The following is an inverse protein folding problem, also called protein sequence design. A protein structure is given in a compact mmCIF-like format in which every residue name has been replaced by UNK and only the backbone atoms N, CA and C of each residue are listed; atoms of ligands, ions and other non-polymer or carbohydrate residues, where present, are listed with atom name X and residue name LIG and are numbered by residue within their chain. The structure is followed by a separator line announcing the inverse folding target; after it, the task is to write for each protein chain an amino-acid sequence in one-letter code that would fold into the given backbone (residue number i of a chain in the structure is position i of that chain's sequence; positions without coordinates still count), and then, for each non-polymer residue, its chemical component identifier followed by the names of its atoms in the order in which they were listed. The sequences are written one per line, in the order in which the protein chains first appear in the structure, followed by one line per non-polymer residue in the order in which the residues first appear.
data_IF_921754827423
#
_entry.id   IF_921754827423
#
_cell.length_a   1.000
_cell.length_b   1.000
_cell.length_c   1.000
_cell.angle_alpha   90.00
_cell.angle_beta   90.00
_cell.angle_gamma   90.00
#
_symmetry.space_group_name_H-M   'P 1'
#
loop_
_entity.id
_entity.type
_entity.pdbx_description
1 polymer ?
#
# COMPACT_ATOMS: atom_id res chain seq x y z
N UNK A 1 43.21 -43.72 51.20
CA UNK A 1 42.80 -42.35 51.16
C UNK A 1 43.66 -41.88 49.98
N UNK A 2 43.32 -40.79 48.75
CA UNK A 2 42.48 -39.92 49.55
C UNK A 2 41.62 -39.36 47.97
N UNK A 3 40.51 -38.44 48.28
CA UNK A 3 39.76 -38.19 47.22
C UNK A 3 40.32 -37.12 46.34
N UNK A 4 40.01 -36.71 45.13
CA UNK A 4 40.70 -35.76 44.57
C UNK A 4 39.41 -35.39 43.38
N UNK A 5 38.61 -34.52 43.82
CA UNK A 5 37.38 -34.18 42.95
C UNK A 5 37.62 -33.32 42.03
N UNK A 6 37.82 -33.45 40.89
CA UNK A 6 37.69 -32.45 39.92
C UNK A 6 36.38 -31.55 39.23
N UNK A 7 35.69 -30.68 40.15
CA UNK A 7 34.93 -30.02 39.89
C UNK A 7 35.41 -29.40 38.53
N UNK A 8 34.32 -29.45 37.21
CA UNK A 8 34.41 -29.06 35.87
C UNK A 8 33.54 -27.96 35.78
N UNK A 9 34.04 -26.66 36.35
CA UNK A 9 33.30 -25.47 35.83
C UNK A 9 32.87 -25.45 34.50
N UNK A 10 32.11 -25.81 33.92
CA UNK A 10 31.61 -25.52 32.13
C UNK A 10 30.86 -24.11 32.16
N UNK A 11 31.89 -22.84 31.70
CA UNK A 11 31.58 -21.52 31.55
C UNK A 11 30.54 -21.76 30.56
N UNK A 12 29.42 -21.48 30.37
CA UNK A 12 28.75 -21.53 28.94
C UNK A 12 27.99 -19.96 28.18
N UNK A 13 29.48 -19.71 27.74
CA UNK A 13 29.50 -18.28 27.00
C UNK A 13 28.45 -18.17 26.04
N UNK A 14 27.39 -17.40 26.31
CA UNK A 14 26.41 -17.11 25.59
C UNK A 14 26.84 -15.83 24.68
N UNK A 15 27.13 -16.39 23.10
CA UNK A 15 27.33 -15.28 22.16
C UNK A 15 25.29 -15.00 22.26
N UNK A 16 25.58 -13.08 22.04
CA UNK A 16 24.61 -12.49 22.14
C UNK A 16 25.05 -12.25 20.26
N UNK A 17 24.46 -13.12 19.44
CA UNK A 17 24.64 -12.21 18.23
C UNK A 17 23.91 -11.65 17.89
N UNK A 18 23.87 -10.40 17.41
CA UNK A 18 23.04 -9.27 16.62
C UNK A 18 22.21 -9.89 15.89
N UNK A 19 20.77 -10.19 16.02
CA UNK A 19 19.93 -10.46 14.87
C UNK A 19 19.97 -9.10 13.73
N UNK A 20 20.85 -9.79 12.82
CA UNK A 20 20.82 -8.98 11.68
C UNK A 20 19.57 -8.99 10.84
N UNK A 21 18.77 -7.87 10.82
CA UNK A 21 17.77 -7.51 10.02
C UNK A 21 17.60 -7.83 9.13
N UNK A 22 17.40 -9.36 8.82
CA UNK A 22 17.94 -9.19 7.12
C UNK A 22 16.34 -8.71 6.44
N UNK A 23 16.52 -7.83 5.90
CA UNK A 23 15.28 -7.19 5.42
C UNK A 23 15.23 -7.37 3.97
N UNK A 24 14.51 -8.57 3.78
CA UNK A 24 14.19 -9.17 2.22
C UNK A 24 14.24 -8.22 1.15
N UNK A 25 15.48 -8.40 0.28
CA UNK A 25 15.89 -7.40 -0.65
C UNK A 25 14.35 -6.99 -1.31
N UNK A 26 13.75 -5.47 -1.45
CA UNK A 26 13.38 -5.27 -2.49
C UNK A 26 13.87 -5.64 -4.04
N UNK A 27 13.56 -6.21 -5.07
CA UNK A 27 13.96 -6.67 -5.95
C UNK A 27 13.47 -6.19 -6.88
N UNK A 28 12.47 -4.75 -7.01
CA UNK A 28 12.00 -4.25 -8.20
C UNK A 28 12.32 -2.77 -7.65
N UNK A 29 13.26 -2.50 -9.21
CA UNK A 29 14.16 -1.28 -8.79
C UNK A 29 13.39 0.21 -9.13
N UNK A 30 11.98 -0.15 -9.74
CA UNK A 30 11.07 0.69 -10.23
C UNK A 30 9.93 0.61 -8.83
N UNK A 31 10.07 0.30 -7.77
CA UNK A 31 9.53 0.14 -6.63
C UNK A 31 10.13 0.95 -5.55
N UNK A 32 9.06 2.08 -4.76
CA UNK A 32 9.87 2.98 -4.24
C UNK A 32 9.51 2.79 -2.78
N UNK A 33 9.16 1.92 -2.57
CA UNK A 33 8.51 1.70 -0.90
C UNK A 33 8.98 0.71 -0.20
N UNK A 34 8.77 1.21 1.16
CA UNK A 34 9.65 0.10 1.77
C UNK A 34 9.11 -1.55 1.93
N UNK A 35 7.60 -1.17 2.09
CA UNK A 35 7.04 -2.48 2.21
C UNK A 35 7.20 -3.32 0.36
N UNK A 36 7.28 -4.84 0.79
CA UNK A 36 7.48 -5.71 -0.90
C UNK A 36 6.51 -5.28 -1.37
N UNK A 37 6.75 -5.08 -2.74
CA UNK A 37 5.54 -4.88 -4.05
C UNK A 37 4.41 -6.20 -3.82
N UNK A 38 3.39 -6.19 -3.54
CA UNK A 38 2.05 -7.24 -3.54
C UNK A 38 1.59 -6.51 -4.88
N UNK A 39 1.22 -7.10 -5.81
CA UNK A 39 0.29 -7.31 -7.45
C UNK A 39 -1.23 -7.34 -6.78
N UNK A 40 -1.60 -8.07 -6.04
CA UNK A 40 -2.42 -8.22 -5.98
C UNK A 40 -2.74 -9.11 -4.60
N UNK A 41 -3.71 -8.96 -4.18
CA UNK A 41 -4.63 -9.79 -2.97
C UNK A 41 -4.59 -11.11 -3.16
N UNK A 42 -4.66 -11.96 -2.50
CA UNK A 42 -5.79 -13.62 -2.10
C UNK A 42 -6.70 -12.74 -1.18
N UNK A 43 -7.57 -13.31 -1.73
CA UNK A 43 -9.48 -13.34 -0.80
C UNK A 43 -9.30 -14.00 0.40
N UNK A 44 -8.44 -15.38 0.27
CA UNK A 44 -8.11 -16.23 1.81
C UNK A 44 -7.67 -15.24 2.91
N UNK A 45 -6.67 -14.20 2.42
CA UNK A 45 -6.03 -14.12 3.53
C UNK A 45 -6.82 -12.01 4.30
N UNK A 46 -7.87 -12.00 3.52
CA UNK A 46 -8.81 -11.01 3.71
C UNK A 46 -10.32 -11.52 4.84
N UNK A 47 -10.84 -12.83 3.48
CA UNK A 47 -11.91 -13.35 4.31
C UNK A 47 -12.02 -14.66 4.55
N UNK A 48 -12.58 -14.25 6.19
CA UNK A 48 -12.18 -15.34 7.02
C UNK A 48 -13.92 -16.23 6.94
N UNK A 49 -14.68 -16.03 6.41
CA UNK A 49 -16.23 -16.73 6.45
C UNK A 49 -16.18 -18.00 5.68
N UNK A 50 -17.23 -18.19 5.04
CA UNK A 50 -17.61 -19.71 4.71
C UNK A 50 -16.95 -19.35 3.11
N UNK A 51 -17.02 -20.02 2.40
CA UNK A 51 -16.63 -20.29 0.64
C UNK A 51 -17.25 -19.71 0.00
N UNK A 52 -17.11 -18.67 -0.48
CA UNK A 52 -18.11 -17.65 -1.27
C UNK A 52 -18.62 -18.37 -2.53
N UNK A 53 -19.87 -18.65 -3.06
CA UNK A 53 -20.10 -19.68 -4.19
C UNK A 53 -19.49 -18.68 -5.24
N UNK A 54 -20.02 -19.54 -6.51
CA UNK A 54 -19.47 -18.88 -7.70
C UNK A 54 -20.36 -17.71 -8.59
N UNK A 55 -21.36 -17.87 -8.15
CA UNK A 55 -22.34 -17.00 -8.59
C UNK A 55 -22.09 -15.92 -7.74
N UNK A 56 -21.32 -15.82 -6.69
CA UNK A 56 -21.02 -14.21 -5.95
C UNK A 56 -19.80 -13.13 -6.76
N UNK A 57 -19.73 -13.58 -7.73
CA UNK A 57 -19.22 -12.99 -8.73
C UNK A 57 -20.05 -12.28 -9.27
N UNK A 58 -21.06 -12.67 -9.59
CA UNK A 58 -22.17 -11.97 -10.23
C UNK A 58 -22.42 -10.64 -9.73
N UNK A 59 -22.12 -10.06 -8.62
CA UNK A 59 -22.41 -9.23 -7.41
C UNK A 59 -22.34 -7.84 -8.30
N UNK A 60 -21.99 -7.43 -9.66
CA UNK A 60 -22.13 -6.44 -10.48
C UNK A 60 -23.77 -6.21 -11.08
N UNK A 61 -23.93 -7.37 -11.59
CA UNK A 61 -25.65 -8.06 -11.76
C UNK A 61 -26.77 -7.92 -10.86
N UNK A 62 -26.77 -7.52 -9.29
CA UNK A 62 -27.33 -7.17 -8.42
C UNK A 62 -27.21 -5.93 -8.14
N UNK A 63 -28.42 -4.84 -8.86
CA UNK A 63 -27.83 -3.28 -8.35
C UNK A 63 -28.04 -2.87 -7.40
N UNK A 64 -28.52 -3.24 -5.92
CA UNK A 64 -28.30 -3.09 -4.59
C UNK A 64 -27.37 -3.72 -4.05
N UNK A 65 -26.91 -4.40 -4.03
CA UNK A 65 -25.16 -4.98 -3.81
C UNK A 65 -23.84 -4.54 -4.39
N UNK A 66 -24.29 -4.33 -5.72
CA UNK A 66 -23.01 -3.10 -6.64
C UNK A 66 -23.17 -1.76 -6.30
N UNK A 67 -24.06 -1.33 -5.97
CA UNK A 67 -24.57 0.38 -5.48
C UNK A 67 -23.54 0.20 -4.26
N UNK A 68 -23.87 -1.01 -2.95
CA UNK A 68 -23.78 -0.69 -2.12
C UNK A 68 -21.73 -1.40 -2.05
N UNK A 69 -21.61 -2.10 -2.56
CA UNK A 69 -19.63 -2.11 -3.12
C UNK A 69 -19.06 -0.65 -3.32
N UNK A 70 -19.69 0.03 -3.65
CA UNK A 70 -19.31 1.07 -4.43
C UNK A 70 -19.21 2.42 -3.26
N UNK A 71 -20.85 2.22 -2.43
CA UNK A 71 -20.87 2.87 -1.71
C UNK A 71 -19.62 2.73 -0.19
N UNK A 72 -19.78 1.85 0.06
CA UNK A 72 -18.83 1.37 1.37
C UNK A 72 -17.45 1.61 1.10
N UNK A 73 -17.49 0.96 0.13
CA UNK A 73 -15.74 1.23 -0.75
C UNK A 73 -14.94 2.49 -0.77
N UNK A 74 -15.74 3.52 -0.85
CA UNK A 74 -15.75 4.85 -1.10
C UNK A 74 -14.87 5.80 0.21
N UNK A 75 -13.72 6.13 -0.30
CA UNK A 75 -12.33 6.39 0.87
C UNK A 75 -13.21 7.55 2.16
N UNK A 76 -13.68 8.08 1.33
CA UNK A 76 -14.69 9.29 2.06
C UNK A 76 -15.38 9.31 3.09
N UNK A 77 -15.99 7.75 2.95
CA UNK A 77 -16.92 7.37 3.78
C UNK A 77 -16.49 6.78 4.83
N UNK A 78 -16.59 7.18 6.31
CA UNK A 78 -16.22 6.50 7.97
C UNK A 78 -16.09 5.49 8.20
N UNK A 79 -15.35 4.73 8.13
CA UNK A 79 -15.60 3.04 8.05
C UNK A 79 -16.61 2.69 8.89
N UNK A 80 -16.89 3.30 10.53
CA UNK A 80 -18.43 3.05 11.12
C UNK A 80 -19.66 3.10 10.62
N UNK A 81 -19.66 4.09 9.76
CA UNK A 81 -21.06 4.24 8.77
C UNK A 81 -20.92 3.10 8.13
N UNK A 82 -19.86 2.36 7.03
CA UNK A 82 -19.64 1.91 5.92
C UNK A 82 -19.77 0.43 6.70
N UNK A 83 -19.60 -0.07 7.86
CA UNK A 83 -20.17 -1.13 8.73
C UNK A 83 -21.16 -0.72 8.99
N UNK A 84 -21.96 0.20 9.12
CA UNK A 84 -23.37 0.54 9.68
C UNK A 84 -24.35 -0.02 8.58
N UNK A 85 -24.15 0.26 7.62
CA UNK A 85 -24.46 0.34 6.08
C UNK A 85 -24.32 -1.44 5.94
N UNK A 86 -23.36 -2.11 5.81
CA UNK A 86 -23.42 -3.59 5.97
C UNK A 86 -24.52 -4.02 6.62
N UNK A 87 -24.85 -3.85 8.28
CA UNK A 87 -25.34 -4.25 8.96
C UNK A 87 -26.96 -4.14 8.99
N UNK A 88 -26.78 -3.52 8.27
CA UNK A 88 -28.33 -2.55 7.42
C UNK A 88 -29.34 -3.64 6.65
N UNK A 89 -27.88 -3.27 5.70
CA UNK A 89 -28.49 -3.89 4.44
C UNK A 89 -28.95 -5.35 4.69
N UNK A 90 -27.61 -6.30 5.48
CA UNK A 90 -28.36 -7.51 6.49
C UNK A 90 -29.86 -7.37 6.62
N UNK A 91 -29.80 -6.61 7.47
CA UNK A 91 -31.05 -6.39 8.38
C UNK A 91 -32.43 -6.40 7.61
N UNK A 92 -32.18 -6.21 6.26
CA UNK A 92 -33.56 -5.60 5.17
C UNK A 92 -33.74 -6.93 4.48
N UNK A 93 -32.77 -7.73 4.21
CA UNK A 93 -32.68 -8.85 3.77
C UNK A 93 -33.70 -10.00 3.88
N UNK A 94 -34.50 -10.82 3.63
CA UNK A 94 -34.95 -11.99 4.15
C UNK A 94 -34.27 -13.15 4.20
N UNK A 95 -34.27 -13.97 4.87
CA UNK A 95 -33.07 -14.82 5.16
C UNK A 95 -32.53 -16.08 4.55
N UNK A 96 -34.06 -16.33 3.56
CA UNK A 96 -32.88 -16.80 2.50
C UNK A 96 -32.24 -16.42 1.15
N UNK A 97 -32.00 -14.85 1.71
CA UNK A 97 -31.54 -13.77 0.49
C UNK A 97 -29.83 -13.05 1.37
N UNK A 98 -29.87 -13.49 2.66
CA UNK A 98 -28.86 -12.81 3.47
C UNK A 98 -27.69 -13.55 3.34
N UNK A 99 -27.42 -14.98 3.25
CA UNK A 99 -26.08 -15.66 2.65
C UNK A 99 -25.70 -15.06 1.20
N UNK A 100 -26.64 -15.45 -0.07
CA UNK A 100 -26.04 -15.31 -0.92
C UNK A 100 -25.70 -13.61 -1.18
N UNK A 101 -26.64 -12.52 -1.02
CA UNK A 101 -26.16 -11.50 -0.86
C UNK A 101 -24.95 -10.70 -0.07
N UNK A 102 -25.03 -11.12 0.68
CA UNK A 102 -23.54 -10.91 1.50
C UNK A 102 -21.82 -11.81 1.18
N UNK A 103 -22.42 -12.51 0.21
CA UNK A 103 -21.54 -13.36 -0.31
C UNK A 103 -20.79 -12.58 -1.64
N UNK A 104 -21.78 -12.32 -2.50
CA UNK A 104 -21.56 -11.10 -3.15
C UNK A 104 -21.02 -9.73 -2.51
N UNK A 105 -21.66 -9.53 -1.84
CA UNK A 105 -20.89 -8.46 -1.23
C UNK A 105 -19.45 -8.45 -0.82
N UNK A 106 -18.83 -9.02 -0.74
CA UNK A 106 -17.62 -10.04 0.09
C UNK A 106 -16.88 -9.66 -1.36
N UNK A 107 -17.72 -10.64 -2.24
CA UNK A 107 -17.00 -10.66 -3.33
C UNK A 107 -16.51 -9.57 -3.78
N UNK A 108 -17.60 -8.56 -4.25
CA UNK A 108 -17.83 -7.13 -4.80
C UNK A 108 -16.45 -6.15 -4.36
N UNK A 109 -16.67 -6.23 -2.99
CA UNK A 109 -15.44 -5.35 -2.30
C UNK A 109 -13.99 -5.56 -2.71
N UNK A 110 -13.59 -7.04 -2.62
CA UNK A 110 -12.90 -7.89 -2.72
C UNK A 110 -12.30 -7.09 -4.14
N UNK A 111 -13.24 -7.48 -5.19
CA UNK A 111 -12.95 -7.08 -6.48
C UNK A 111 -12.74 -5.86 -6.72
N UNK A 112 -13.43 -4.92 -6.43
CA UNK A 112 -13.21 -3.42 -6.48
C UNK A 112 -12.08 -2.60 -5.83
N UNK A 113 -12.04 -3.32 -4.57
CA UNK A 113 -10.94 -2.57 -3.65
C UNK A 113 -9.57 -3.29 -4.32
N UNK A 114 -9.44 -4.14 -4.36
CA UNK A 114 -8.12 -5.10 -4.73
C UNK A 114 -7.73 -4.14 -6.35
N UNK A 115 -8.31 -4.14 -7.38
CA UNK A 115 -8.66 -3.93 -8.55
C UNK A 115 -7.79 -1.80 -7.85
N UNK A 116 -8.79 -1.42 -7.21
CA UNK A 116 -7.99 0.02 -7.51
C UNK A 116 -6.26 0.47 -6.44
N UNK A 117 -6.31 -0.80 -5.59
CA UNK A 117 -4.94 -1.20 -4.93
C UNK A 117 -3.94 -1.24 -6.06
N UNK A 118 -4.20 -2.07 -6.94
CA UNK A 118 -3.28 -2.56 -8.16
C UNK A 118 -3.11 -1.39 -9.40
N UNK A 119 -4.07 -0.73 -9.27
CA UNK A 119 -4.23 0.38 -9.79
C UNK A 119 -3.05 1.69 -9.29
N UNK A 120 -3.17 1.65 -7.95
CA UNK A 120 -2.47 2.85 -7.00
C UNK A 120 -0.44 1.93 -7.01
N UNK A 121 -1.21 0.74 -7.14
CA UNK A 121 0.86 0.62 -7.06
C UNK A 121 1.29 0.42 -8.64
N UNK A 122 0.42 0.29 -9.55
CA UNK A 122 1.15 0.81 -10.70
C UNK A 122 1.63 2.38 -10.94
N UNK A 123 0.68 3.04 -10.93
CA UNK A 123 0.66 4.11 -10.20
C UNK A 123 2.27 4.76 -9.50
N UNK A 124 2.42 3.92 -8.15
CA UNK A 124 3.40 4.54 -7.67
C UNK A 124 4.52 3.84 -8.37
N UNK A 125 4.64 3.05 -9.43
CA UNK A 125 5.41 2.28 -9.94
C UNK A 125 5.72 3.71 -11.20
N UNK A 126 5.36 3.90 -12.07
CA UNK A 126 5.08 4.68 -13.05
C UNK A 126 5.55 6.16 -12.32
N UNK A 127 5.31 6.39 -11.68
CA UNK A 127 5.99 7.69 -10.82
C UNK A 127 6.92 7.69 -10.33
N UNK A 128 7.66 6.43 -9.79
CA UNK A 128 9.12 6.54 -9.38
C UNK A 128 10.52 6.24 -10.46
N UNK A 129 9.67 5.67 -11.54
CA UNK A 129 10.58 5.22 -12.93
C UNK A 129 10.96 6.57 -13.61
N UNK A 130 10.00 7.98 -13.52
CA UNK A 130 10.45 8.82 -13.82
C UNK A 130 11.98 9.77 -12.99
N UNK A 131 11.64 9.56 -11.69
CA UNK A 131 12.94 9.93 -10.58
C UNK A 131 14.14 10.22 -11.35
N UNK A 132 14.70 8.82 -11.35
CA UNK A 132 16.35 8.81 -11.74
C UNK A 132 16.58 9.78 -13.02
N UNK A 133 15.63 9.82 -14.15
CA UNK A 133 15.37 10.53 -15.62
C UNK A 133 15.92 12.33 -14.99
N UNK A 134 14.58 12.73 -14.10
CA UNK A 134 14.53 13.96 -13.41
C UNK A 134 16.05 14.23 -12.79
N UNK A 135 16.39 13.41 -11.79
CA UNK A 135 17.62 13.60 -11.29
C UNK A 135 19.39 13.73 -12.15
N UNK A 136 18.78 12.99 -13.17
CA UNK A 136 19.99 13.11 -13.99
C UNK A 136 19.71 14.40 -14.73
N UNK A 137 18.81 14.87 -15.53
CA UNK A 137 18.44 16.35 -15.50
C UNK A 137 18.99 17.65 -14.84
N UNK A 138 18.51 17.58 -13.69
CA UNK A 138 19.67 18.64 -12.49
C UNK A 138 20.78 18.26 -12.33
N UNK A 139 21.53 17.15 -12.28
CA UNK A 139 22.60 16.96 -11.96
C UNK A 139 23.16 17.48 -13.76
N UNK A 140 22.55 17.37 -14.61
CA UNK A 140 23.63 18.16 -15.81
C UNK A 140 22.97 19.65 -15.95
N UNK A 141 21.92 20.05 -15.68
CA UNK A 141 21.47 21.59 -15.80
C UNK A 141 22.57 22.47 -14.41
N UNK A 142 22.95 22.10 -13.21
CA UNK A 142 23.38 22.03 -12.28
C UNK A 142 25.50 22.25 -13.02
N UNK A 143 25.53 21.06 -13.38
CA UNK A 143 27.22 21.39 -14.26
C UNK A 143 27.03 22.20 -15.32
N UNK A 144 25.88 22.14 -15.95
CA UNK A 144 26.27 23.34 -17.46
C UNK A 144 25.87 24.69 -16.72
N UNK A 145 25.68 25.03 -15.63
CA UNK A 145 25.46 26.48 -14.97
C UNK A 145 26.15 26.87 -13.99
N UNK A 146 27.29 25.78 -13.79
CA UNK A 146 28.47 25.63 -13.19
C UNK A 146 29.59 25.99 -14.13
N UNK A 147 29.45 25.48 -15.40
CA UNK A 147 30.58 25.58 -16.52
C UNK A 147 30.33 26.96 -17.50
N UNK A 148 28.95 27.68 -17.37
CA UNK A 148 29.00 28.94 -18.10
C UNK A 148 29.24 29.88 -16.66
N UNK A 149 29.04 29.77 -15.26
CA UNK A 149 30.01 30.54 -15.09
C UNK A 149 31.47 30.23 -14.82
N UNK A 150 32.15 29.71 -14.96
CA UNK A 150 33.32 29.32 -15.45
C UNK A 150 34.21 30.36 -16.48
N UNK A 151 33.01 30.68 -17.45
CA UNK A 151 33.96 31.20 -18.72
C UNK A 151 34.00 33.12 -18.30
N UNK A 152 35.05 33.39 -18.97
CA UNK A 152 35.43 35.01 -18.77
C UNK A 152 34.51 35.62 -18.54
N UNK A 153 33.81 35.60 -20.15
CA UNK A 153 32.74 36.68 -20.61
C UNK A 153 31.38 35.79 -20.72
N UNK A 154 31.01 35.15 -19.66
CA UNK A 154 29.77 35.06 -19.39
C UNK A 154 28.70 35.99 -19.51
N UNK A 155 27.37 35.69 -19.95
CA UNK A 155 26.75 36.58 -19.86
C UNK A 155 25.69 36.75 -18.32
N UNK A 156 26.15 37.54 -17.41
CA UNK A 156 25.35 37.25 -16.13
C UNK A 156 23.63 37.42 -16.21
N UNK A 157 23.05 37.85 -17.21
CA UNK A 157 21.87 37.78 -16.95
C UNK A 157 21.40 36.45 -17.69
N UNK A 158 22.04 35.61 -18.17
CA UNK A 158 21.97 33.93 -18.48
C UNK A 158 21.94 33.73 -17.04
N UNK A 159 23.37 33.56 -16.51
CA UNK A 159 23.79 32.94 -15.90
C UNK A 159 22.53 32.80 -14.19
N UNK A 160 21.49 34.08 -14.48
CA UNK A 160 20.55 33.97 -13.29
C UNK A 160 19.47 33.41 -13.57
N UNK A 161 19.27 33.74 -14.88
CA UNK A 161 17.98 32.70 -15.68
C UNK A 161 18.46 31.34 -15.37
N UNK A 162 19.50 30.78 -15.50
CA UNK A 162 19.69 29.49 -15.67
C UNK A 162 19.81 29.09 -14.44
N UNK A 163 20.22 29.71 -13.55
CA UNK A 163 20.31 29.85 -12.03
C UNK A 163 18.75 29.32 -11.05
N UNK A 164 18.10 30.03 -11.63
CA UNK A 164 16.29 30.69 -11.36
C UNK A 164 15.43 29.40 -11.82
N UNK A 165 15.88 28.51 -13.25
CA UNK A 165 15.68 27.35 -13.35
C UNK A 165 15.66 26.35 -12.73
N UNK A 166 17.08 25.99 -12.33
CA UNK A 166 18.01 24.75 -11.84
C UNK A 166 17.09 24.94 -10.60
N UNK A 167 16.85 26.26 -9.72
CA UNK A 167 16.14 26.09 -8.38
C UNK A 167 14.78 25.41 -8.08
N UNK A 168 13.86 25.93 -9.62
CA UNK A 168 12.58 25.64 -9.58
C UNK A 168 12.84 24.10 -9.62
N UNK A 169 13.51 23.79 -10.68
CA UNK A 169 13.15 22.39 -10.92
C UNK A 169 13.40 21.81 -9.66
N UNK A 170 14.59 22.13 -8.92
CA UNK A 170 15.64 21.14 -7.71
C UNK A 170 14.08 21.11 -6.47
N UNK A 171 13.31 22.21 -6.31
CA UNK A 171 12.05 22.07 -5.38
C UNK A 171 10.95 21.18 -6.20
N UNK A 172 10.58 21.20 -7.09
CA UNK A 172 10.07 20.63 -8.03
C UNK A 172 10.39 18.80 -7.82
N UNK A 173 11.46 18.80 -8.09
CA UNK A 173 12.05 17.68 -7.67
C UNK A 173 12.40 16.91 -6.02
N UNK A 174 12.21 17.72 -5.08
CA UNK A 174 12.18 17.56 -3.73
C UNK A 174 10.81 17.49 -3.16
N UNK A 175 9.70 17.66 -4.14
CA UNK A 175 8.63 17.53 -3.45
C UNK A 175 7.94 16.53 -4.00
N UNK A 176 8.35 16.05 -5.54
CA UNK A 176 8.08 14.97 -5.63
C UNK A 176 8.84 13.28 -5.18
N UNK A 177 9.82 13.66 -4.31
CA UNK A 177 10.36 12.34 -3.70
C UNK A 177 9.22 12.96 -2.11
N UNK A 178 9.53 13.81 -1.72
CA UNK A 178 8.76 13.47 -0.29
C UNK A 178 7.06 13.42 -0.60
N UNK A 179 6.68 13.86 -2.02
CA UNK A 179 5.28 12.79 -2.17
C UNK A 179 5.37 11.18 -2.55
N UNK A 180 6.58 10.66 -3.02
CA UNK A 180 6.91 9.00 -2.54
C UNK A 180 6.74 8.92 -1.39
N UNK A 181 6.98 8.95 -0.34
CA UNK A 181 6.86 8.94 0.81
C UNK A 181 5.02 8.00 1.62
N UNK A 182 4.68 9.49 1.49
CA UNK A 182 3.05 9.25 1.88
C UNK A 182 2.00 8.18 1.00
N UNK A 183 2.14 8.57 -0.25
CA UNK A 183 1.88 7.71 -1.76
C UNK A 183 2.00 6.08 -1.39
N UNK A 184 2.76 5.36 -0.53
CA UNK A 184 3.57 4.25 -0.47
C UNK A 184 2.33 3.80 0.90
N UNK A 185 1.60 4.77 1.29
CA UNK A 185 0.82 4.11 2.57
C UNK A 185 -0.73 4.28 2.19
N UNK A 186 -1.46 4.27 1.11
CA UNK A 186 -2.35 4.32 0.31
C UNK A 186 -3.04 2.70 -0.44
N UNK A 187 -1.87 2.12 -0.58
CA UNK A 187 -2.19 0.63 -0.79
C UNK A 187 -2.67 0.10 0.26
N UNK A 188 -1.43 0.29 1.71
CA UNK A 188 -2.05 -0.40 3.08
C UNK A 188 -3.81 0.33 3.34
N UNK A 189 -3.51 1.46 3.54
CA UNK A 189 -5.29 1.94 3.80
C UNK A 189 -6.69 1.29 2.98
N UNK A 190 -6.08 1.01 1.64
CA UNK A 190 -7.19 0.14 1.03
C UNK A 190 -7.20 -1.17 1.52
N UNK A 191 -6.32 -1.73 1.84
CA UNK A 191 -6.07 -3.20 2.50
C UNK A 191 -6.65 -3.21 3.31
N UNK A 192 -6.60 -2.29 4.58
CA UNK A 192 -7.04 -2.33 6.32
C UNK A 192 -8.52 -1.94 5.74
N UNK A 193 -8.95 -1.16 5.27
CA UNK A 193 -10.68 -0.56 4.91
C UNK A 193 -11.17 -2.13 4.46
N UNK A 194 -11.27 -2.64 3.46
CA UNK A 194 -11.31 -4.12 2.72
C UNK A 194 -11.37 -5.27 4.26
N UNK A 195 -10.47 -5.22 4.60
CA UNK A 195 -10.10 -6.08 5.90
C UNK A 195 -11.25 -5.46 7.13
N UNK A 196 -11.70 -4.94 7.35
CA UNK A 196 -12.47 -4.15 8.41
C UNK A 196 -13.91 -4.11 8.11
N UNK A 197 -14.48 -4.32 6.85
CA UNK A 197 -15.56 -4.08 6.11
C UNK A 197 -15.97 -5.64 6.02
N UNK A 198 -15.09 -6.48 5.19
CA UNK A 198 -15.02 -8.17 5.07
C UNK A 198 -14.75 -9.02 7.33
N UNK A 199 -14.37 -8.23 7.57
CA UNK A 199 -14.62 -8.39 8.95
C UNK A 199 -16.33 -7.91 9.41
N UNK A 200 -16.92 -7.28 9.02
CA UNK A 200 -18.10 -6.90 9.37
C UNK A 200 -19.13 -7.73 8.91
N UNK A 201 -18.88 -7.73 7.72
CA UNK A 201 -19.85 -9.03 7.10
C UNK A 201 -20.23 -10.26 7.41
N UNK A 202 -18.81 -10.90 8.18
CA UNK A 202 -18.21 -12.07 9.01
C UNK A 202 -19.23 -12.21 9.78
N UNK A 203 -18.75 -10.96 11.01
CA UNK A 203 -19.55 -10.75 12.08
C UNK A 203 -21.22 -11.02 12.09
N UNK A 204 -21.48 -9.77 10.77
CA UNK A 204 -23.30 -9.93 10.64
C UNK A 204 -23.76 -11.22 10.54
N UNK A 205 -23.06 -11.50 9.59
CA UNK A 205 -23.51 -13.63 9.30
C UNK A 205 -23.44 -14.28 10.57
N UNK A 206 -22.32 -14.25 11.42
CA UNK A 206 -22.24 -15.17 12.70
C UNK A 206 -23.54 -14.64 13.60
N UNK A 207 -23.88 -13.55 13.31
CA UNK A 207 -25.04 -12.70 14.87
C UNK A 207 -26.25 -13.61 14.24
N UNK A 208 -26.31 -13.91 12.93
CA UNK A 208 -27.67 -14.27 12.14
C UNK A 208 -27.72 -15.69 12.23
N UNK A 209 -27.32 -16.29 12.55
CA UNK A 209 -27.35 -18.14 12.48
C UNK A 209 -27.74 -18.15 13.80
#
# INVERSE_FOLDING_TARGET
MARMSLVRSLAVVAMLTPSVNARAANTDPDWPCIQRKVPQLSLGQIWNGPELPPAAKDFSKDPAVSALVEEVAARRMPIADAQKKIKDFAASLPAEQLAPKMAMLVQGMFDHMDAERSHVISGISRYARKQPEMAAALRKAASDVDALRAKPDADPDEIERRTEQLKFATRIFNERVQSLTYVCEVPTIIEQRLYQLSKAVSETLAAKK
#
